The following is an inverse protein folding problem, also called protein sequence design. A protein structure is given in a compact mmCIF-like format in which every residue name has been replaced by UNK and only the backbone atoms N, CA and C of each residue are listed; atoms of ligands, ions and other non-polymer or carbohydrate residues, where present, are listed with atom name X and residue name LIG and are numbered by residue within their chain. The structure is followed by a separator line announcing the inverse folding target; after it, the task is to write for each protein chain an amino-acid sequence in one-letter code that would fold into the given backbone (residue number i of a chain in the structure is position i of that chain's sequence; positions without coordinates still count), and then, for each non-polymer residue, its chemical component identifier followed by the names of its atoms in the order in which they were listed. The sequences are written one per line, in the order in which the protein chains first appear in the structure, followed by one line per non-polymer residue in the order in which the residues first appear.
data_IF_608280258346
#
_entry.id   IF_608280258346
#
_cell.length_a   1.000
_cell.length_b   1.000
_cell.length_c   1.000
_cell.angle_alpha   90.00
_cell.angle_beta   90.00
_cell.angle_gamma   90.00
#
_symmetry.space_group_name_H-M   'P 1'
#
loop_
_entity.id
_entity.type
_entity.pdbx_description
1 polymer ?
#
# COMPACT_ATOMS: atom_id res chain seq x y z
N UNK A 1 -6.57 28.56 -8.88
CA UNK A 1 -6.41 26.99 -8.78
C UNK A 1 -6.74 26.50 -9.30
N UNK A 2 -6.03 25.69 -10.51
CA UNK A 2 -7.16 24.51 -11.41
C UNK A 2 -6.67 22.85 -10.68
N UNK A 3 -7.15 22.51 -9.80
CA UNK A 3 -7.28 21.13 -9.24
C UNK A 3 -7.16 19.58 -10.25
N UNK A 4 -6.04 19.30 -10.80
CA UNK A 4 -6.04 18.61 -12.28
C UNK A 4 -6.48 17.19 -11.33
N UNK A 5 -7.69 16.72 -10.67
CA UNK A 5 -7.46 15.91 -9.93
C UNK A 5 -7.70 14.64 -10.56
N UNK A 6 -8.43 14.57 -12.11
CA UNK A 6 -8.64 13.75 -12.87
C UNK A 6 -7.58 12.58 -13.25
N UNK A 7 -6.59 12.83 -13.64
CA UNK A 7 -5.49 12.48 -13.60
C UNK A 7 -4.70 11.43 -12.48
N UNK A 8 -4.47 11.70 -11.11
CA UNK A 8 -3.92 10.73 -10.15
C UNK A 8 -4.98 10.00 -9.55
N UNK A 9 -4.80 8.96 -10.17
CA UNK A 9 -5.70 7.48 -9.48
C UNK A 9 -4.17 6.94 -9.11
N UNK A 10 -3.60 6.92 -7.28
CA UNK A 10 -2.96 5.59 -7.43
C UNK A 10 -3.40 4.59 -6.95
N UNK A 11 -2.94 3.19 -7.59
CA UNK A 11 -3.79 2.09 -7.51
C UNK A 11 -2.89 1.00 -6.86
N UNK A 12 -3.28 -0.01 -6.06
CA UNK A 12 -2.09 -1.22 -5.98
C UNK A 12 -1.67 -1.74 -7.64
N UNK A 13 -2.36 -1.24 -8.61
CA UNK A 13 -2.18 -2.05 -10.12
C UNK A 13 -0.78 -1.03 -10.66
N UNK A 14 -1.04 0.14 -10.31
CA UNK A 14 0.33 1.22 -10.81
C UNK A 14 1.37 1.65 -9.90
N UNK A 15 1.36 0.91 -8.49
CA UNK A 15 2.20 0.33 -7.49
C UNK A 15 3.34 -0.89 -8.26
N UNK A 16 2.54 -1.68 -8.60
CA UNK A 16 3.04 -2.91 -9.39
C UNK A 16 3.67 -2.32 -10.10
N UNK A 17 2.73 -1.27 -11.57
CA UNK A 17 3.89 -0.90 -13.26
C UNK A 17 5.00 -0.64 -12.28
N UNK A 18 5.14 0.36 -11.53
CA UNK A 18 6.31 1.14 -11.04
C UNK A 18 7.28 0.04 -10.57
N UNK A 19 7.27 -0.69 -10.17
CA UNK A 19 8.04 -1.99 -9.82
C UNK A 19 8.52 -2.65 -10.66
N UNK A 20 7.71 -3.15 -11.62
CA UNK A 20 8.36 -3.56 -12.95
C UNK A 20 9.49 -2.46 -13.91
N UNK A 21 8.75 -0.64 -13.44
CA UNK A 21 9.83 0.15 -14.71
C UNK A 21 11.04 0.11 -13.63
N UNK A 22 11.01 0.39 -12.23
CA UNK A 22 12.06 0.35 -11.12
C UNK A 22 13.08 -0.91 -11.57
N UNK A 23 12.66 -1.92 -11.76
CA UNK A 23 13.66 -3.17 -11.68
C UNK A 23 14.33 -3.43 -12.76
N UNK A 24 14.00 -1.98 -14.30
CA UNK A 24 14.38 -1.84 -15.45
C UNK A 24 15.22 -1.32 -15.72
N UNK A 25 15.52 -0.08 -15.00
CA UNK A 25 16.00 1.13 -14.76
C UNK A 25 18.11 0.52 -14.73
N UNK A 26 18.41 1.15 -16.05
CA UNK A 26 20.26 1.41 -15.35
C UNK A 26 20.80 1.56 -14.09
N UNK A 27 20.35 2.36 -14.27
CA UNK A 27 20.40 3.38 -12.25
C UNK A 27 20.04 2.09 -11.26
N UNK A 28 19.08 1.12 -10.97
CA UNK A 28 19.34 0.36 -10.43
C UNK A 28 19.61 -0.95 -10.40
N UNK A 29 20.01 -0.93 -11.57
CA UNK A 29 20.60 -2.87 -12.07
C UNK A 29 21.41 -3.31 -11.48
N UNK A 30 22.51 -2.80 -11.02
CA UNK A 30 23.34 -3.56 -9.67
C UNK A 30 22.66 -3.51 -8.51
N UNK A 31 22.17 -3.24 -8.10
CA UNK A 31 20.71 -3.07 -6.82
C UNK A 31 20.13 -3.97 -6.74
N UNK A 32 18.89 -3.97 -7.90
CA UNK A 32 18.19 -4.48 -8.17
C UNK A 32 18.10 -5.86 -8.74
N UNK A 33 19.47 -6.29 -9.26
CA UNK A 33 19.30 -7.45 -10.62
C UNK A 33 20.91 -8.41 -9.74
N UNK A 34 20.95 -9.73 -10.21
CA UNK A 34 22.14 -10.51 -9.49
C UNK A 34 22.96 -10.65 -10.96
N UNK A 35 24.36 -11.13 -10.85
CA UNK A 35 24.92 -11.53 -11.80
C UNK A 35 24.42 -12.11 -13.14
N UNK A 36 23.48 -12.85 -12.87
CA UNK A 36 22.73 -13.54 -14.58
C UNK A 36 21.89 -12.46 -15.27
N UNK A 37 21.56 -11.39 -14.73
CA UNK A 37 20.73 -10.34 -14.72
C UNK A 37 19.03 -10.61 -14.39
N UNK A 38 19.26 -11.26 -13.40
CA UNK A 38 17.81 -11.62 -12.94
C UNK A 38 17.69 -10.56 -11.53
N UNK A 39 16.08 -10.37 -11.32
CA UNK A 39 15.57 -9.75 -10.32
C UNK A 39 16.25 -10.37 -9.26
N UNK A 40 16.75 -9.49 -8.18
CA UNK A 40 17.61 -10.54 -7.39
C UNK A 40 16.22 -11.26 -6.24
N UNK A 41 16.26 -12.52 -5.31
CA UNK A 41 15.14 -13.22 -5.24
C UNK A 41 14.65 -12.83 -4.15
N UNK A 42 15.02 -11.58 -3.23
CA UNK A 42 14.34 -11.53 -2.04
C UNK A 42 14.29 -9.90 -2.03
N UNK A 43 12.97 -9.32 -2.40
CA UNK A 43 12.59 -8.24 -1.86
C UNK A 43 12.07 -7.91 -1.11
N UNK A 44 12.06 -6.46 -0.02
CA UNK A 44 11.45 -5.78 0.68
C UNK A 44 11.27 -4.21 0.33
N UNK A 45 9.45 -4.30 0.63
CA UNK A 45 9.29 -2.97 0.22
C UNK A 45 8.88 -2.18 1.71
N UNK A 46 8.90 -1.06 1.76
CA UNK A 46 8.62 -0.53 2.87
C UNK A 46 7.25 0.17 2.57
N UNK A 47 5.98 0.61 2.43
CA UNK A 47 5.45 1.46 1.94
C UNK A 47 4.38 2.27 2.91
N UNK A 48 3.98 3.66 2.79
CA UNK A 48 3.36 4.55 3.48
C UNK A 48 2.37 4.03 4.57
N UNK A 49 1.82 3.31 4.08
CA UNK A 49 0.57 2.40 4.55
C UNK A 49 -0.91 3.13 4.02
N UNK A 50 -0.77 3.74 2.95
CA UNK A 50 -1.96 4.15 2.07
C UNK A 50 -3.13 3.07 1.88
N UNK A 51 -4.19 3.62 1.09
CA UNK A 51 -5.14 2.16 1.25
C UNK A 51 -5.00 1.16 -0.17
N UNK A 52 -3.91 1.87 -1.24
CA UNK A 52 -3.21 1.11 -2.49
C UNK A 52 -2.31 0.72 -2.01
N UNK A 53 -1.64 0.82 -1.01
CA UNK A 53 -0.22 -0.18 -0.92
C UNK A 53 -0.52 -0.53 0.88
N UNK A 54 -1.28 -0.78 0.97
CA UNK A 54 -1.59 -1.27 2.57
C UNK A 54 -1.55 -2.72 2.49
N UNK A 55 -0.51 -3.71 3.13
CA UNK A 55 -1.07 -4.92 3.16
C UNK A 55 -1.88 -5.77 3.58
N UNK A 56 -2.47 -5.04 4.36
CA UNK A 56 -4.08 -5.73 4.73
C UNK A 56 -4.99 -5.77 3.27
N UNK A 57 -4.88 -5.56 2.44
CA UNK A 57 -5.63 -5.27 1.45
C UNK A 57 -5.79 -6.13 0.17
N UNK A 58 -7.27 -7.08 -0.30
CA UNK A 58 -6.92 -7.99 -1.02
C UNK A 58 -6.52 -7.51 -2.35
N UNK A 59 -6.45 -6.71 -2.94
CA UNK A 59 -5.71 -5.73 -4.23
C UNK A 59 -4.16 -5.60 -3.81
N UNK A 60 -3.92 -5.56 -3.02
CA UNK A 60 -2.42 -5.45 -2.70
C UNK A 60 -2.07 -6.46 -2.63
N UNK A 61 -2.62 -7.89 -2.23
CA UNK A 61 -2.09 -9.41 -2.32
C UNK A 61 -2.12 -9.64 -3.98
N UNK A 62 -2.85 -9.36 -4.63
CA UNK A 62 -2.92 -9.91 -6.14
C UNK A 62 -1.82 -9.28 -6.59
N UNK A 63 -1.55 -7.95 -6.12
CA UNK A 63 -0.98 -7.27 -7.27
C UNK A 63 0.32 -7.91 -7.07
N UNK A 64 0.59 -7.59 -5.81
CA UNK A 64 2.10 -8.81 -5.40
C UNK A 64 2.50 -10.11 -5.55
N UNK A 65 1.43 -10.71 -5.47
CA UNK A 65 1.33 -12.26 -6.23
C UNK A 65 1.88 -12.07 -7.28
N UNK A 66 1.29 -10.98 -8.28
CA UNK A 66 1.75 -11.18 -10.16
C UNK A 66 3.30 -10.85 -9.97
N UNK A 67 4.10 -9.96 -9.19
CA UNK A 67 5.29 -9.87 -9.18
C UNK A 67 5.95 -10.97 -8.82
N UNK A 68 5.83 -11.51 -7.42
CA UNK A 68 6.77 -12.08 -7.29
C UNK A 68 6.42 -13.39 -7.99
N UNK A 69 5.35 -14.20 -8.76
CA UNK A 69 5.57 -15.34 -9.84
C UNK A 69 6.27 -14.41 -11.23
N UNK A 70 6.28 -13.29 -11.77
CA UNK A 70 6.44 -13.11 -12.65
C UNK A 70 8.23 -12.91 -12.63
N UNK A 71 8.68 -12.55 -11.11
CA UNK A 71 10.62 -12.14 -11.02
C UNK A 71 10.81 -13.49 -10.59
N UNK A 72 10.52 -14.93 -10.25
CA UNK A 72 10.83 -15.80 -9.65
C UNK A 72 11.01 -15.75 -8.23
N UNK A 73 10.54 -14.75 -7.62
CA UNK A 73 10.98 -14.46 -6.09
C UNK A 73 10.71 -15.36 -5.27
N UNK A 74 12.47 -15.30 -4.29
CA UNK A 74 11.92 -16.78 -3.30
C UNK A 74 11.25 -15.99 -1.95
N UNK A 75 11.61 -14.47 -1.47
CA UNK A 75 10.49 -13.98 -0.75
C UNK A 75 10.65 -12.65 -1.14
N UNK A 76 9.25 -12.01 -0.88
CA UNK A 76 8.45 -10.76 -1.16
C UNK A 76 7.87 -10.07 0.38
N UNK A 77 8.38 -9.01 0.92
CA UNK A 77 7.91 -8.93 1.94
C UNK A 77 7.32 -6.95 1.68
N UNK A 78 6.05 -6.90 1.86
CA UNK A 78 5.50 -5.67 1.58
C UNK A 78 5.10 -5.21 3.17
N UNK A 79 5.65 -3.96 4.05
CA UNK A 79 5.92 -4.02 5.52
C UNK A 79 5.57 -2.43 5.37
N UNK A 80 4.19 -2.12 6.57
CA UNK A 80 4.11 -0.13 6.65
C UNK A 80 4.00 -0.29 8.21
N UNK A 81 4.81 0.78 8.71
CA UNK A 81 4.09 0.97 10.18
C UNK A 81 3.18 0.89 10.46
N UNK A 82 3.05 0.51 11.83
CA UNK A 82 1.55 0.82 12.31
C UNK A 82 0.94 2.70 12.60
N UNK A 83 -0.30 2.79 12.58
CA UNK A 83 -0.70 4.02 13.18
C UNK A 83 -0.18 4.44 14.74
N UNK A 84 0.00 5.14 14.33
CA UNK A 84 0.96 6.27 16.11
C UNK A 84 2.86 5.94 16.11
N UNK A 85 2.81 4.94 14.62
CA UNK A 85 4.36 5.10 14.36
C UNK A 85 4.66 6.00 13.33
N UNK A 86 3.90 6.98 13.06
CA UNK A 86 4.22 7.74 12.11
C UNK A 86 5.53 8.56 12.05
N UNK A 87 6.11 9.15 13.31
CA UNK A 87 7.34 9.77 13.68
C UNK A 87 8.69 8.48 13.48
N UNK A 88 8.12 6.99 12.79
CA UNK A 88 9.50 6.10 12.52
C UNK A 88 8.89 5.64 11.25
N UNK A 89 7.99 6.32 10.31
CA UNK A 89 8.23 6.12 9.08
C UNK A 89 8.98 6.76 8.16
N UNK A 90 9.92 5.10 8.23
CA UNK A 90 11.31 5.87 6.77
C UNK A 90 11.02 6.58 5.64
N UNK A 91 9.80 5.79 5.01
CA UNK A 91 9.21 6.61 3.67
C UNK A 91 8.76 7.77 3.46
N UNK A 92 7.81 8.51 4.95
CA UNK A 92 7.45 9.36 4.97
C UNK A 92 8.67 10.62 4.94
N UNK A 93 9.79 10.05 5.84
CA UNK A 93 11.03 11.09 6.53
C UNK A 93 12.00 11.21 4.95
N UNK A 94 11.66 9.78 4.09
CA UNK A 94 13.07 9.72 3.40
C UNK A 94 12.24 10.55 2.02
N UNK A 95 10.92 11.08 1.74
CA UNK A 95 9.98 11.89 1.03
C UNK A 95 10.27 13.21 1.20
N UNK A 96 10.40 13.44 2.77
CA UNK A 96 10.59 14.78 2.96
C UNK A 96 11.45 15.77 2.03
N UNK A 97 12.54 15.51 1.61
CA UNK A 97 13.43 16.52 0.46
C UNK A 97 12.63 16.51 -0.39
N UNK A 98 11.61 15.58 -0.76
CA UNK A 98 11.18 15.87 -2.34
C UNK A 98 10.12 16.49 -2.03
N UNK A 99 9.15 16.61 -0.87
CA UNK A 99 7.92 17.42 -0.62
C UNK A 99 8.79 19.08 -0.55
N UNK A 100 9.95 19.14 -0.30
CA UNK A 100 10.50 20.68 0.09
C UNK A 100 10.65 21.08 -1.18
N UNK A 101 11.51 20.59 -2.09
CA UNK A 101 11.42 20.70 -3.46
C UNK A 101 10.62 21.24 -4.31
N UNK A 102 9.34 20.33 -4.39
CA UNK A 102 8.15 20.97 -4.48
C UNK A 102 7.28 22.35 -3.80
N UNK A 103 7.65 22.84 -2.62
CA UNK A 103 6.93 23.49 -1.81
C UNK A 103 7.11 24.79 -2.85
N UNK A 104 6.19 25.82 -3.04
CA UNK A 104 6.08 26.91 -3.90
C UNK A 104 6.21 26.82 -5.25
N UNK A 105 6.54 25.16 -5.75
CA UNK A 105 6.58 25.39 -7.31
C UNK A 105 5.01 25.63 -7.70
N UNK A 106 5.19 26.44 -8.64
CA UNK A 106 4.12 27.31 -9.83
C UNK A 106 3.99 25.94 -10.87
N UNK A 107 3.28 25.40 -11.39
CA UNK A 107 3.86 24.40 -12.90
C UNK A 107 2.29 25.71 -13.97
N UNK A 108 2.96 25.55 -14.57
CA UNK A 108 2.01 25.99 -15.72
C UNK A 108 1.27 24.84 -16.38
N UNK A 109 -0.47 25.82 -16.33
CA UNK A 109 -1.15 24.27 -17.24
C UNK A 109 -1.69 24.42 -18.59
N UNK A 110 -0.46 25.45 -18.86
CA UNK A 110 -0.71 25.69 -20.69
C UNK A 110 0.55 26.10 -21.44
N UNK A 111 1.35 25.49 -20.93
CA UNK A 111 2.91 25.25 -21.53
C UNK A 111 2.69 25.41 -23.07
N UNK A 112 2.18 24.90 -23.73
CA UNK A 112 2.37 24.63 -25.18
C UNK A 112 0.57 25.38 -25.65
N UNK A 113 -0.01 26.25 -24.66
CA UNK A 113 -1.38 27.11 -25.07
C UNK A 113 -2.43 26.55 -24.29
N UNK A 114 -4.05 27.86 -23.71
CA UNK A 114 -4.65 27.21 -23.29
C UNK A 114 -5.38 26.09 -23.83
N UNK A 115 -5.60 24.95 -23.34
CA UNK A 115 -7.04 23.55 -23.49
C UNK A 115 -7.97 24.02 -22.84
N UNK A 116 -8.37 25.19 -21.89
CA UNK A 116 -9.46 25.63 -21.15
C UNK A 116 -10.20 27.05 -21.81
N UNK A 117 -11.10 26.62 -21.80
CA UNK A 117 -12.22 28.04 -21.42
C UNK A 117 -12.06 29.22 -20.56
N UNK A 118 -12.52 30.00 -20.46
CA UNK A 118 -12.67 31.21 -19.41
C UNK A 118 -13.48 30.77 -18.09
N UNK A 119 -14.25 29.61 -18.51
CA UNK A 119 -14.82 28.79 -17.47
C UNK A 119 -14.14 27.53 -16.95
N UNK A 120 -13.10 27.38 -17.12
CA UNK A 120 -11.98 26.53 -17.06
C UNK A 120 -12.55 24.90 -17.15
N UNK A 121 -13.68 24.93 -18.34
CA UNK A 121 -13.64 23.50 -19.27
C UNK A 121 -12.52 23.20 -20.08
N UNK A 122 -12.06 22.11 -20.35
CA UNK A 122 -11.12 21.67 -21.22
C UNK A 122 -11.98 21.83 -23.00
N UNK A 123 -11.06 22.62 -23.68
CA UNK A 123 -11.52 22.46 -25.12
C UNK A 123 -10.59 21.41 -26.04
N UNK A 124 -9.76 21.13 -25.86
CA UNK A 124 -8.19 19.92 -26.60
C UNK A 124 -8.06 19.53 -25.33
N UNK A 125 -8.69 18.15 -25.20
CA UNK A 125 -8.36 17.01 -24.47
C UNK A 125 -6.79 16.49 -25.02
N UNK A 126 -6.18 16.58 -26.25
CA UNK A 126 -4.20 16.20 -26.59
C UNK A 126 -3.67 17.43 -26.11
N UNK A 127 -4.63 18.57 -26.15
CA UNK A 127 -3.45 19.75 -25.22
C UNK A 127 -3.72 19.63 -24.08
N UNK A 128 -4.36 19.60 -23.43
CA UNK A 128 -4.48 19.12 -21.90
C UNK A 128 -3.41 17.98 -21.52
N UNK A 129 -3.40 16.58 -22.40
CA UNK A 129 -2.55 15.79 -22.05
C UNK A 129 -1.10 16.23 -22.43
N UNK A 130 -0.69 17.09 -23.40
CA UNK A 130 0.53 17.07 -23.61
C UNK A 130 1.33 18.16 -22.53
N UNK A 131 0.29 19.39 -22.36
CA UNK A 131 0.78 19.82 -20.94
C UNK A 131 0.56 19.77 -20.12
N UNK A 132 0.04 19.00 -19.04
CA UNK A 132 0.22 17.58 -18.44
C UNK A 132 1.50 17.17 -18.06
N UNK A 133 1.46 16.31 -19.39
CA UNK A 133 2.95 15.71 -19.50
C UNK A 133 4.26 16.43 -19.16
N UNK A 134 3.93 17.73 -19.48
CA UNK A 134 5.23 18.84 -19.67
C UNK A 134 4.98 18.99 -18.22
N UNK A 135 3.92 19.18 -17.18
CA UNK A 135 4.07 19.82 -16.31
C UNK A 135 4.86 18.09 -15.21
N UNK A 136 4.43 16.91 -15.89
CA UNK A 136 5.02 15.87 -14.67
C UNK A 136 6.36 15.61 -15.34
N UNK A 137 6.69 16.20 -16.40
CA UNK A 137 8.19 16.40 -16.81
C UNK A 137 9.43 17.34 -15.92
N UNK A 138 8.42 18.44 -15.41
CA UNK A 138 9.10 19.15 -14.64
C UNK A 138 9.36 19.09 -13.72
N UNK A 139 8.37 18.49 -12.77
CA UNK A 139 8.35 17.83 -11.63
C UNK A 139 9.15 16.45 -11.57
N UNK A 140 9.55 15.78 -12.74
CA UNK A 140 10.56 14.73 -12.75
C UNK A 140 12.16 15.56 -12.74
N UNK A 141 12.29 16.26 -13.72
CA UNK A 141 13.70 17.52 -13.94
C UNK A 141 13.94 17.82 -12.39
N UNK A 142 12.94 18.77 -11.26
CA UNK A 142 13.08 19.22 -10.27
C UNK A 142 13.70 17.86 -9.44
N UNK A 143 13.19 16.62 -8.99
CA UNK A 143 13.83 16.03 -8.24
C UNK A 143 15.06 14.92 -8.63
N UNK A 144 15.07 15.23 -9.93
CA UNK A 144 16.19 14.71 -10.78
C UNK A 144 17.84 15.16 -9.77
N UNK A 145 17.11 16.23 -9.64
CA UNK A 145 18.46 17.37 -9.09
C UNK A 145 18.78 16.81 -8.03
N UNK A 146 17.75 16.37 -6.92
CA UNK A 146 17.69 15.96 -5.51
C UNK A 146 18.58 15.21 -5.12
N UNK A 147 19.42 14.72 -3.91
CA UNK A 147 20.12 13.99 -3.34
C UNK A 147 19.30 13.16 -2.03
N UNK A 148 19.14 12.06 -1.90
CA UNK A 148 18.69 11.32 -0.82
C UNK A 148 19.99 10.54 -0.33
N UNK A 149 20.42 10.59 0.89
CA UNK A 149 20.89 9.56 2.13
C UNK A 149 22.24 9.61 1.08
N UNK A 150 22.74 10.42 0.29
CA UNK A 150 24.15 9.92 -0.44
C UNK A 150 23.77 9.57 -1.85
N UNK A 151 22.53 9.14 -2.39
CA UNK A 151 21.83 8.77 -3.91
C UNK A 151 21.24 9.77 -4.44
N UNK A 152 21.66 10.05 -5.68
CA UNK A 152 21.06 10.62 -6.74
C UNK A 152 19.26 10.12 -7.08
N UNK A 153 18.70 11.01 -6.87
CA UNK A 153 16.95 10.76 -7.37
C UNK A 153 16.90 10.31 -8.91
N UNK A 154 16.30 9.48 -8.96
CA UNK A 154 15.65 9.54 -10.25
C UNK A 154 13.88 9.39 -10.19
N UNK A 155 13.87 10.11 -11.06
CA UNK A 155 12.25 10.48 -11.22
C UNK A 155 12.23 10.53 -12.73
N UNK A 156 11.30 9.96 -13.07
CA UNK A 156 10.79 9.76 -14.22
C UNK A 156 9.09 10.24 -14.75
N UNK A 157 8.80 11.09 -15.79
CA UNK A 157 7.23 10.56 -16.02
C UNK A 157 6.94 9.81 -16.52
N UNK A 158 5.90 8.93 -16.56
CA UNK A 158 5.26 7.97 -16.63
C UNK A 158 3.69 8.35 -17.59
N UNK A 159 3.34 7.66 -18.83
CA UNK A 159 1.89 8.52 -19.01
C UNK A 159 1.59 7.11 -18.07
N UNK A 160 0.19 7.40 -18.25
CA UNK A 160 -0.85 6.84 -17.26
C UNK A 160 -1.27 5.61 -18.44
N UNK A 161 -1.15 4.45 -17.47
CA UNK A 161 -1.91 3.24 -18.68
C UNK A 161 -3.23 3.69 -19.00
N UNK A 162 -3.70 3.28 -19.98
CA UNK A 162 -4.96 3.47 -20.48
C UNK A 162 -6.30 2.72 -19.81
N UNK A 163 -6.78 3.55 -19.01
CA UNK A 163 -8.14 2.66 -18.17
C UNK A 163 -9.29 2.90 -18.88
N UNK A 164 -9.79 1.60 -18.73
CA UNK A 164 -11.07 1.83 -19.52
C UNK A 164 -11.68 3.05 -19.02
N UNK A 165 -12.03 3.63 -18.04
CA UNK A 165 -12.26 4.61 -17.90
C UNK A 165 -11.99 6.27 -18.77
N UNK A 166 -10.81 6.23 -19.74
CA UNK A 166 -10.34 6.82 -20.74
C UNK A 166 -11.51 6.32 -21.70
N UNK A 167 -12.11 5.55 -21.57
CA UNK A 167 -13.66 5.13 -22.78
C UNK A 167 -14.23 5.76 -22.26
N UNK A 168 -14.90 5.40 -20.95
CA UNK A 168 -16.04 5.49 -20.24
C UNK A 168 -16.95 7.23 -19.69
N UNK A 169 -15.63 8.12 -20.18
CA UNK A 169 -15.69 9.37 -20.32
C UNK A 169 -16.47 9.78 -21.93
N UNK A 170 -17.28 8.97 -22.27
CA UNK A 170 -18.25 9.06 -22.98
C UNK A 170 -19.94 9.67 -22.87
N UNK A 171 -20.10 9.45 -21.50
CA UNK A 171 -21.35 9.94 -21.11
C UNK A 171 -21.58 11.13 -19.93
N UNK A 172 -22.42 12.00 -20.96
CA UNK A 172 -22.20 13.77 -20.30
C UNK A 172 -22.83 13.33 -18.82
N UNK A 173 -22.04 13.80 -17.54
CA UNK A 173 -22.16 14.19 -16.32
C UNK A 173 -23.49 15.26 -16.11
N UNK A 174 -23.66 15.54 -17.13
CA UNK A 174 -24.94 16.76 -16.80
C UNK A 174 -26.50 15.91 -16.67
N UNK A 175 -26.42 14.23 -17.46
CA UNK A 175 -27.66 13.48 -17.11
C UNK A 175 -27.49 12.83 -15.73
N UNK A 176 -26.34 12.40 -15.35
CA UNK A 176 -25.95 11.72 -13.95
C UNK A 176 -26.67 13.03 -12.77
N UNK A 177 -25.86 13.70 -13.03
CA UNK A 177 -26.61 14.76 -11.87
C UNK A 177 -27.59 15.09 -12.07
N UNK A 178 -28.67 15.10 -13.26
CA UNK A 178 -30.01 15.83 -12.76
C UNK A 178 -30.56 14.20 -12.09
N UNK A 179 -30.45 13.46 -12.58
CA UNK A 179 -30.94 12.27 -12.00
C UNK A 179 -30.87 11.61 -10.67
N UNK A 180 -29.30 12.33 -10.13
CA UNK A 180 -29.30 12.54 -8.69
C UNK A 180 -30.02 13.32 -7.71
N UNK A 181 -30.20 14.79 -8.25
CA UNK A 181 -30.95 15.73 -7.91
C UNK A 181 -32.95 15.13 -7.54
N UNK A 182 -33.33 14.61 -8.56
CA UNK A 182 -34.27 14.12 -8.44
C UNK A 182 -34.54 13.18 -7.32
N UNK A 183 -33.81 12.38 -6.68
CA UNK A 183 -33.35 11.76 -5.97
C UNK A 183 -33.38 11.75 -4.54
N UNK A 184 -32.33 12.96 -4.09
CA UNK A 184 -32.20 13.60 -3.23
C UNK A 184 -33.12 14.63 -3.09
N UNK A 185 -34.25 15.20 -3.45
CA UNK A 185 -35.00 16.09 -3.18
C UNK A 185 -36.65 15.06 -2.90
N UNK A 186 -36.33 14.08 -3.14
CA UNK A 186 -37.42 13.02 -2.62
C UNK A 186 -37.48 12.30 -1.30
N UNK A 187 -36.28 12.58 -0.49
CA UNK A 187 -35.80 12.18 0.52
C UNK A 187 -35.96 13.14 1.83
N UNK A 188 -35.99 14.34 1.63
CA UNK A 188 -36.00 15.32 2.48
C UNK A 188 -37.14 16.05 3.01
N UNK A 189 -38.37 15.55 2.65
CA UNK A 189 -39.74 15.81 2.85
C UNK A 189 -39.66 14.95 4.12
N UNK A 190 -39.48 13.97 4.62
CA UNK A 190 -39.09 13.04 5.20
C UNK A 190 -38.77 12.94 7.32
N UNK A 191 -38.37 13.60 7.55
CA UNK A 191 -37.53 13.57 8.74
C UNK A 191 -37.25 15.34 9.50
N UNK A 192 -38.14 15.61 9.40
CA UNK A 192 -38.36 16.99 10.13
C UNK A 192 -39.60 16.86 11.72
N UNK A 193 -38.30 16.21 12.97
CA UNK A 193 -39.48 16.36 14.33
C UNK A 193 -38.43 15.84 14.97
N UNK A 194 -37.35 16.26 16.07
CA UNK A 194 -37.77 16.50 17.07
C UNK A 194 -36.69 16.85 17.91
N UNK A 195 -36.20 18.07 18.91
CA UNK A 195 -35.43 18.21 19.51
C UNK A 195 -35.15 17.60 21.03
N UNK A 196 -34.38 17.86 21.95
CA UNK A 196 -33.59 18.89 22.54
C UNK A 196 -32.03 18.11 23.03
N UNK A 197 -31.31 18.58 23.27
CA UNK A 197 -30.08 18.89 24.66
C UNK A 197 -29.61 17.92 25.68
N UNK A 198 -27.96 17.73 25.44
CA UNK A 198 -27.08 18.01 26.61
C UNK A 198 -25.54 17.61 26.24
N UNK A 199 -24.86 18.57 26.63
CA UNK A 199 -23.63 18.76 26.63
C UNK A 199 -22.45 18.66 25.77
N UNK A 200 -22.03 19.32 24.37
CA UNK A 200 -21.05 20.27 24.63
C UNK A 200 -19.13 20.22 24.85
N UNK A 201 -19.31 18.86 24.44
CA UNK A 201 -17.72 18.21 24.94
C UNK A 201 -17.42 17.44 23.88
N UNK A 202 -18.12 16.94 22.97
CA UNK A 202 -17.83 15.56 22.08
C UNK A 202 -18.05 16.30 20.35
N UNK A 203 -18.54 17.41 20.01
CA UNK A 203 -18.85 17.99 19.08
C UNK A 203 -17.17 17.79 17.81
N UNK A 204 -16.43 18.08 18.66
CA UNK A 204 -15.15 18.67 17.77
C UNK A 204 -14.56 16.79 16.74
N UNK A 205 -15.13 15.96 17.47
CA UNK A 205 -14.59 14.62 17.06
C UNK A 205 -15.76 13.95 16.73
N UNK A 206 -17.28 14.69 16.93
CA UNK A 206 -17.99 14.21 16.24
C UNK A 206 -18.46 14.79 14.42
N UNK A 207 -18.32 16.25 14.89
CA UNK A 207 -18.23 16.93 13.54
C UNK A 207 -17.46 16.53 12.35
N UNK A 208 -16.47 16.25 12.80
CA UNK A 208 -15.18 15.48 11.93
C UNK A 208 -15.38 13.67 11.50
N UNK A 209 -16.37 12.89 12.28
CA UNK A 209 -16.97 11.96 11.89
C UNK A 209 -17.05 12.08 10.37
N UNK A 210 -16.44 11.15 8.90
CA UNK A 210 -16.96 11.09 7.97
C UNK A 210 -18.06 10.24 7.71
N UNK A 211 -19.12 10.48 7.77
CA UNK A 211 -20.68 9.45 7.12
C UNK A 211 -20.27 8.29 6.87
N UNK A 212 -21.06 7.42 7.49
CA UNK A 212 -20.77 6.27 6.41
C UNK A 212 -20.60 5.81 5.27
N UNK A 213 -19.86 5.55 4.83
CA UNK A 213 -19.20 5.67 3.32
C UNK A 213 -20.83 4.53 2.80
N UNK A 214 -21.49 4.73 2.03
CA UNK A 214 -22.74 3.92 1.80
C UNK A 214 -21.61 2.97 1.24
N UNK A 215 -22.44 1.79 1.55
CA UNK A 215 -21.90 -0.03 1.27
C UNK A 215 -21.55 0.54 -0.47
N UNK A 216 -20.90 0.39 -1.34
CA UNK A 216 -20.84 0.22 -2.41
C UNK A 216 -20.73 -1.28 -2.53
N UNK A 217 -21.90 -2.34 -2.48
CA UNK A 217 -21.73 -3.64 -2.28
C UNK A 217 -21.85 -3.99 -3.73
N UNK A 218 -20.63 -4.05 -4.24
CA UNK A 218 -20.08 -5.12 -5.26
C UNK A 218 -18.65 -5.48 -4.48
N UNK A 219 -18.82 -6.31 -3.84
CA UNK A 219 -17.15 -6.99 -3.98
C UNK A 219 -16.51 -7.47 -5.04
N UNK A 220 -15.42 -6.74 -5.07
CA UNK A 220 -14.36 -7.02 -6.43
C UNK A 220 -13.90 -8.68 -6.10
N UNK A 221 -14.49 -9.51 -6.97
CA UNK A 221 -13.70 -10.93 -6.80
C UNK A 221 -12.73 -10.84 -6.98
N UNK A 222 -11.81 -10.68 -6.48
CA UNK A 222 -10.03 -11.14 -7.00
C UNK A 222 -10.06 -12.79 -7.43
N UNK A 223 -9.65 -12.91 -8.49
CA UNK A 223 -8.98 -14.17 -9.12
C UNK A 223 -7.75 -14.59 -7.93
N UNK A 224 -7.96 -15.15 -6.95
CA UNK A 224 -7.01 -15.69 -5.75
C UNK A 224 -7.29 -17.27 -5.60
N UNK A 225 -5.88 -17.95 -5.74
CA UNK A 225 -5.79 -19.30 -5.70
C UNK A 225 -5.68 -19.18 -3.95
N UNK A 226 -6.73 -19.48 -3.38
CA UNK A 226 -6.85 -19.87 -2.05
C UNK A 226 -6.04 -20.71 -1.46
N UNK A 227 -5.87 -21.96 -2.58
CA UNK A 227 -4.71 -22.98 -1.99
C UNK A 227 -3.34 -22.79 -1.72
N UNK A 228 -3.07 -21.97 -3.13
CA UNK A 228 -1.61 -21.20 -3.09
C UNK A 228 -1.24 -20.17 -1.99
N UNK A 229 -2.44 -19.40 -1.53
CA UNK A 229 -2.20 -18.70 -0.85
C UNK A 229 -1.62 -19.24 0.72
N UNK A 230 -2.57 -20.49 0.74
CA UNK A 230 -2.48 -20.65 2.19
C UNK A 230 -1.14 -21.32 2.17
N UNK A 231 -0.56 -21.63 1.79
CA UNK A 231 0.83 -22.42 1.49
C UNK A 231 1.88 -20.75 1.00
N UNK A 232 1.78 -19.99 0.88
CA UNK A 232 2.89 -18.88 0.06
C UNK A 232 2.58 -17.43 1.08
N UNK A 233 1.45 -17.47 1.57
CA UNK A 233 0.99 -15.69 2.03
C UNK A 233 1.35 -16.58 3.59
N UNK A 234 1.35 -14.60 4.12
CA UNK A 234 0.93 -14.86 5.29
C UNK A 234 1.03 -13.51 5.57
N UNK A 235 -0.15 -12.99 5.68
CA UNK A 235 -0.77 -11.73 5.86
C UNK A 235 -1.60 -11.15 6.99
N UNK A 236 -0.81 -9.56 7.30
CA UNK A 236 -1.48 -9.52 9.04
C UNK A 236 -1.80 -7.62 8.40
N UNK A 237 -2.29 -7.23 9.65
CA UNK A 237 -2.33 -5.53 9.46
C UNK A 237 -1.28 -4.81 8.24
N UNK A 238 -0.63 -5.47 9.53
CA UNK A 238 1.22 -4.61 8.86
C UNK A 238 2.30 -4.59 7.87
N UNK A 239 1.94 -6.36 7.61
CA UNK A 239 3.39 -7.24 6.89
C UNK A 239 2.59 -7.75 6.25
N UNK A 240 2.83 -8.40 4.66
CA UNK A 240 2.79 -8.98 3.81
C UNK A 240 3.79 -9.84 3.43
N UNK A 241 4.04 -11.11 3.67
CA UNK A 241 4.78 -12.17 3.59
C UNK A 241 4.52 -12.75 2.60
N UNK A 242 5.03 -12.83 1.25
CA UNK A 242 5.21 -14.02 0.09
C UNK A 242 6.35 -14.77 -0.17
N UNK A 243 6.32 -15.89 0.35
CA UNK A 243 7.70 -16.99 0.56
C UNK A 243 7.29 -18.41 -0.27
N UNK A 244 8.36 -18.85 -1.34
CA UNK A 244 8.36 -19.69 -2.04
C UNK A 244 8.13 -20.73 -1.01
N UNK A 245 7.00 -22.34 -1.51
CA UNK A 245 7.35 -23.58 -0.79
C UNK A 245 8.96 -24.50 -1.44
N UNK A 246 9.04 -25.32 -0.14
CA UNK A 246 9.84 -26.19 -0.20
C UNK A 246 10.00 -27.46 -1.25
N UNK A 247 8.53 -27.30 -2.10
CA UNK A 247 8.21 -28.12 -2.96
C UNK A 247 8.78 -27.80 -4.62
N UNK A 248 9.96 -28.34 -5.45
CA UNK A 248 10.67 -27.71 -6.38
C UNK A 248 9.20 -27.86 -7.67
N UNK A 249 8.24 -28.55 -7.64
CA UNK A 249 7.25 -28.69 -8.63
C UNK A 249 6.08 -27.50 -8.70
N UNK A 250 5.91 -27.04 -7.19
CA UNK A 250 4.93 -25.45 -7.02
C UNK A 250 5.99 -24.54 -7.18
N UNK A 251 7.50 -24.00 -7.36
CA UNK A 251 7.95 -23.23 -6.95
C UNK A 251 9.87 -23.22 -7.57
N UNK A 252 9.76 -24.48 -8.23
CA UNK A 252 11.42 -24.90 -8.56
C UNK A 252 12.34 -24.10 -7.19
N UNK A 253 13.59 -24.62 -7.88
CA UNK A 253 14.78 -24.40 -7.12
C UNK A 253 14.99 -23.03 -6.52
N UNK A 254 15.43 -22.68 -5.07
CA UNK A 254 15.40 -21.79 -4.23
C UNK A 254 17.14 -21.21 -4.88
N UNK A 255 16.81 -19.82 -5.33
CA UNK A 255 17.77 -18.91 -5.71
C UNK A 255 18.96 -18.49 -4.40
N UNK A 256 18.27 -18.76 -3.40
CA UNK A 256 19.02 -17.79 -2.11
C UNK A 256 19.29 -18.82 -1.48
N UNK A 257 20.07 -18.67 -0.25
CA UNK A 257 20.35 -19.60 1.41
C UNK A 257 19.28 -19.31 2.16
N UNK A 258 18.25 -18.39 1.82
CA UNK A 258 16.56 -17.92 2.62
C UNK A 258 16.46 -18.85 3.23
N UNK A 259 16.29 -20.25 2.66
CA UNK A 259 15.49 -21.50 3.91
C UNK A 259 17.12 -21.64 4.85
N UNK A 260 17.68 -21.92 4.48
CA UNK A 260 19.19 -21.94 5.40
C UNK A 260 18.82 -21.22 7.06
N UNK A 261 18.82 -19.66 7.02
CA UNK A 261 18.67 -18.66 7.33
C UNK A 261 16.96 -18.79 8.75
N UNK A 262 16.18 -19.07 7.95
CA UNK A 262 14.62 -19.18 8.34
C UNK A 262 13.88 -20.66 7.68
N UNK A 263 14.14 -21.61 8.58
CA UNK A 263 14.05 -22.79 7.71
C UNK A 263 12.60 -23.17 7.72
N UNK A 264 11.50 -22.13 8.28
CA UNK A 264 10.23 -21.97 9.08
C UNK A 264 9.40 -21.44 8.16
N UNK A 265 10.73 -20.83 6.68
CA UNK A 265 9.69 -19.73 5.90
C UNK A 265 9.23 -18.25 6.39
N UNK A 266 8.52 -17.93 6.78
CA UNK A 266 7.76 -17.14 7.52
C UNK A 266 8.63 -16.38 8.44
N UNK A 267 8.66 -15.27 8.56
CA UNK A 267 8.94 -14.06 9.69
C UNK A 267 8.16 -14.59 10.64
N UNK A 268 8.41 -14.52 12.25
CA UNK A 268 8.17 -15.13 13.28
C UNK A 268 7.26 -13.46 13.72
N UNK A 269 6.08 -13.97 14.14
CA UNK A 269 4.79 -13.09 14.17
C UNK A 269 6.10 -12.31 16.17
N UNK A 270 5.53 -11.01 16.58
CA UNK A 270 6.22 -10.46 17.35
C UNK A 270 5.43 -10.92 18.64
N UNK A 271 5.98 -11.31 19.53
CA UNK A 271 5.71 -12.06 20.87
C UNK A 271 6.15 -11.34 22.17
N UNK A 272 5.43 -11.44 22.90
CA UNK A 272 5.98 -10.52 23.57
C UNK A 272 6.42 -11.88 24.90
N UNK A 273 7.99 -11.26 25.55
CA UNK A 273 8.89 -12.01 26.15
C UNK A 273 8.63 -11.39 27.44
N UNK A 274 9.29 -12.14 28.99
CA UNK A 274 9.09 -11.76 30.30
C UNK A 274 11.06 -12.24 30.95
N UNK A 275 11.59 -11.42 31.21
CA UNK A 275 12.76 -11.96 31.97
C UNK A 275 11.81 -12.63 33.24
N UNK A 276 12.63 -13.48 33.73
CA UNK A 276 12.44 -14.53 35.40
C UNK A 276 14.01 -14.31 35.71
N UNK A 277 14.16 -14.07 36.65
CA UNK A 277 15.35 -14.31 37.65
C UNK A 277 16.40 -15.51 37.16
N UNK A 278 15.79 -16.28 36.64
CA UNK A 278 16.19 -17.40 36.28
C UNK A 278 16.32 -17.95 34.39
N UNK A 279 15.43 -17.01 33.90
CA UNK A 279 15.59 -17.20 32.16
C UNK A 279 14.38 -16.02 31.76
N UNK A 280 13.95 -16.25 29.97
CA UNK A 280 13.76 -15.31 29.01
C UNK A 280 12.65 -16.66 28.93
N UNK A 281 11.23 -16.45 29.17
CA UNK A 281 10.09 -17.20 28.89
C UNK A 281 8.94 -16.17 28.08
N UNK A 282 8.08 -16.72 26.75
CA UNK A 282 7.01 -16.16 26.56
C UNK A 282 5.87 -15.75 27.74
N UNK A 283 5.66 -14.61 27.20
CA UNK A 283 4.48 -14.31 28.44
C UNK A 283 3.39 -14.71 27.97
N UNK A 284 2.27 -15.13 29.34
CA UNK A 284 1.40 -15.63 28.80
C UNK A 284 -0.06 -14.34 28.58
N UNK A 285 0.48 -13.80 28.46
CA UNK A 285 -0.92 -12.61 28.71
C UNK A 285 -0.84 -11.58 27.62
N UNK A 286 -1.49 -10.80 27.39
CA UNK A 286 -1.41 -9.55 26.21
C UNK A 286 -0.87 -8.11 27.34
N UNK A 287 0.03 -8.09 27.44
CA UNK A 287 0.65 -6.54 28.10
C UNK A 287 0.85 -6.96 29.61
N UNK A 288 1.71 -6.54 30.50
CA UNK A 288 1.85 -6.66 31.10
C UNK A 288 3.57 -5.63 31.92
N UNK A 289 3.15 -4.92 33.21
CA UNK A 289 4.57 -4.12 33.30
C UNK A 289 5.81 -4.82 32.98
N UNK A 290 7.20 -4.91 32.43
CA UNK A 290 8.20 -5.43 32.52
C UNK A 290 8.38 -6.60 30.82
N UNK A 291 7.00 -6.99 30.56
CA UNK A 291 7.56 -7.66 29.21
C UNK A 291 7.94 -6.81 28.03
N UNK A 292 8.65 -7.68 26.94
CA UNK A 292 9.23 -7.19 26.58
C UNK A 292 9.31 -7.61 24.85
N UNK A 293 9.17 -7.32 23.40
CA UNK A 293 9.04 -7.53 22.28
C UNK A 293 10.99 -8.44 21.83
N UNK A 294 10.91 -9.60 21.78
CA UNK A 294 12.25 -10.17 21.21
C UNK A 294 12.47 -9.76 20.21
N UNK A 295 14.05 -9.86 19.42
CA UNK A 295 14.44 -8.88 18.48
C UNK A 295 14.35 -10.05 17.58
N UNK A 296 14.37 -9.88 16.02
CA UNK A 296 13.55 -11.10 15.19
C UNK A 296 14.68 -12.53 15.32
N UNK A 297 15.88 -11.87 15.46
CA UNK A 297 17.05 -13.35 16.01
C UNK A 297 16.12 -13.81 17.37
N UNK A 298 15.78 -13.07 18.42
CA UNK A 298 15.44 -14.08 19.81
C UNK A 298 13.93 -14.65 19.11
N UNK A 299 13.33 -14.26 18.32
CA UNK A 299 12.20 -14.54 17.86
C UNK A 299 12.15 -16.19 16.96
N UNK A 300 13.49 -16.21 15.91
CA UNK A 300 13.37 -17.09 15.30
C UNK A 300 14.26 -18.32 15.90
N UNK A 301 15.18 -18.11 17.20
CA UNK A 301 15.47 -19.38 18.08
C UNK A 301 14.22 -19.59 18.83
N UNK A 302 13.42 -18.99 19.41
CA UNK A 302 12.05 -19.47 20.21
C UNK A 302 10.92 -20.25 19.08
N UNK A 303 11.27 -19.78 17.52
CA UNK A 303 10.02 -20.12 17.11
C UNK A 303 9.19 -21.70 17.21
N UNK A 304 9.95 -22.34 16.99
CA UNK A 304 9.48 -23.78 17.73
C UNK A 304 8.51 -23.94 18.92
N UNK A 305 9.28 -23.16 19.81
CA UNK A 305 8.63 -23.34 21.19
C UNK A 305 6.92 -22.49 21.25
N UNK A 306 7.41 -21.35 19.94
CA UNK A 306 5.89 -20.25 20.08
C UNK A 306 5.00 -21.32 19.32
N UNK A 307 5.20 -22.33 18.24
CA UNK A 307 4.40 -22.80 17.82
C UNK A 307 4.00 -23.85 18.44
N UNK A 308 4.11 -24.54 19.09
CA UNK A 308 4.38 -25.61 19.85
C UNK A 308 3.07 -25.22 21.18
N UNK A 309 3.59 -23.94 21.87
CA UNK A 309 2.81 -23.58 22.56
C UNK A 309 1.32 -22.79 22.44
N UNK A 310 2.02 -22.09 21.22
CA UNK A 310 0.17 -21.63 20.43
C UNK A 310 -1.03 -22.76 20.09
N UNK A 311 -0.18 -24.06 19.48
CA UNK A 311 -1.21 -25.11 19.03
C UNK A 311 -1.79 -25.93 20.37
N UNK A 312 -1.01 -25.80 21.62
CA UNK A 312 -1.56 -26.08 22.62
C UNK A 312 -2.48 -25.15 22.87
N UNK A 313 -2.55 -24.01 23.33
CA UNK A 313 -3.61 -23.32 23.33
C UNK A 313 -4.59 -23.22 22.70
N UNK A 314 -4.70 -23.57 21.15
CA UNK A 314 -5.97 -23.43 20.56
C UNK A 314 -6.56 -25.00 20.55
N UNK A 315 -5.73 -26.56 21.15
CA UNK A 315 -6.14 -27.24 21.56
C UNK A 315 -7.16 -27.36 22.57
N UNK A 316 -6.66 -26.08 23.80
CA UNK A 316 -7.76 -26.06 24.97
C UNK A 316 -8.91 -25.03 24.04
N UNK A 317 -9.12 -24.33 23.22
CA UNK A 317 -10.31 -23.82 22.87
C UNK A 317 -10.46 -24.61 22.02
N UNK A 318 -11.48 -25.77 22.61
CA UNK A 318 -12.75 -26.06 21.90
C UNK A 318 -14.49 -25.50 21.52
N UNK A 319 -14.09 -25.82 20.45
CA UNK A 319 -15.52 -24.79 19.46
C UNK A 319 -16.79 -24.85 20.88
N UNK A 320 -16.96 -23.67 20.76
CA UNK A 320 -18.67 -23.70 20.77
C UNK A 320 -18.96 -22.76 19.13
N UNK A 321 -19.86 -23.94 18.23
CA UNK A 321 -20.37 -23.59 17.48
C UNK A 321 -21.26 -22.18 17.70
#
# INVERSE_FOLDING_TARGET
EVQLSNHDLSTAASHALDFDRLVCLNEFEKVARDETGQVKPIVIVTVNGGPDENPRFPKTLVARIKKFKKYHLNALFILTHAPGQSTYNIVERRMAPLSHDLAGLILTHDYFGSHLTKSGVTTNIDLEKLNFRKAGQILAERWNKSVIGGFSCVAEYINSPVTSEDECRQVDTKIVMDELLRKICAKEEAEEGHEFRVRASDEYYQDNARAPREKFDEQLKYDIDEYWCAIHVLQTQYTLQIIRSNSVECCGEWRSNYVEIFPHRFLPSPVPFECTPYSIRMAEKDYQKGQFYGSLFQRIQFHGIVIQHTQVKRKKKHFYL
#
